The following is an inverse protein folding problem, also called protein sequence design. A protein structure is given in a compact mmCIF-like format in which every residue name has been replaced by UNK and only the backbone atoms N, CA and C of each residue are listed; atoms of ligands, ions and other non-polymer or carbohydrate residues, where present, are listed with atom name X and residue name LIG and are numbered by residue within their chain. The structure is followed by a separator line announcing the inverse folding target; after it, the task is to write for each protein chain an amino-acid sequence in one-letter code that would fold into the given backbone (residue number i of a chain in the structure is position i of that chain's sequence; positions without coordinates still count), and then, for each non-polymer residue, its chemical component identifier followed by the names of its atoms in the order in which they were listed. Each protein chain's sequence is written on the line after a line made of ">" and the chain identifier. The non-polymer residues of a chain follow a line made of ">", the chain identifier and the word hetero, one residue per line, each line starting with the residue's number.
data_IF_451907287681
#
_entry.id   IF_451907287681
#
_cell.length_a   1.000
_cell.length_b   1.000
_cell.length_c   1.000
_cell.angle_alpha   90.00
_cell.angle_beta   90.00
_cell.angle_gamma   90.00
#
_symmetry.space_group_name_H-M   'P 1'
#
loop_
_entity.id
_entity.type
_entity.pdbx_description
1 polymer ?
#
# COMPACT_ATOMS: atom_id res chain seq x y z
N UNK A 1 -53.68 -21.71 22.73
CA UNK A 1 -53.15 -20.97 21.85
C UNK A 1 -53.22 -19.61 21.37
N UNK A 2 -52.08 -19.03 21.42
CA UNK A 2 -51.80 -17.61 21.32
C UNK A 2 -50.27 -17.46 20.74
N UNK A 3 -49.96 -16.77 19.77
CA UNK A 3 -48.57 -17.07 19.04
C UNK A 3 -47.96 -15.93 20.11
N UNK A 4 -46.47 -16.12 20.16
CA UNK A 4 -45.81 -15.16 21.14
C UNK A 4 -44.74 -14.62 18.98
N UNK A 5 -45.04 -13.81 19.45
CA UNK A 5 -44.03 -13.05 18.07
C UNK A 5 -42.87 -12.76 19.07
N UNK A 6 -41.60 -12.41 18.01
CA UNK A 6 -40.31 -12.37 18.47
C UNK A 6 -40.23 -10.50 18.40
N UNK A 7 -40.18 -10.22 19.32
CA UNK A 7 -39.57 -9.07 19.84
C UNK A 7 -37.90 -8.77 19.63
N UNK A 8 -37.96 -8.36 18.37
CA UNK A 8 -36.02 -7.99 18.01
C UNK A 8 -35.69 -7.05 18.84
N UNK A 9 -34.67 -7.27 19.53
CA UNK A 9 -34.23 -6.18 20.19
C UNK A 9 -33.64 -4.87 19.45
N UNK A 10 -33.57 -4.59 18.10
CA UNK A 10 -33.15 -3.90 16.87
C UNK A 10 -33.87 -2.78 16.80
N UNK A 11 -35.54 -3.25 16.77
CA UNK A 11 -36.87 -2.01 16.01
C UNK A 11 -36.89 -1.18 17.55
N UNK A 12 -36.40 -1.49 19.01
CA UNK A 12 -36.33 -0.55 19.89
C UNK A 12 -34.68 0.44 19.79
N UNK A 13 -33.93 0.58 19.83
CA UNK A 13 -32.71 1.02 19.48
C UNK A 13 -33.27 2.55 18.38
N UNK A 14 -33.81 2.21 17.03
CA UNK A 14 -34.15 3.01 16.20
C UNK A 14 -35.24 3.88 16.48
N UNK A 15 -35.82 3.46 17.24
CA UNK A 15 -36.73 4.55 17.88
C UNK A 15 -36.45 5.14 18.87
N UNK A 16 -35.53 5.04 19.56
CA UNK A 16 -34.43 5.81 20.65
C UNK A 16 -34.08 6.87 19.75
N UNK A 17 -33.07 6.35 18.88
CA UNK A 17 -32.71 7.62 17.83
C UNK A 17 -32.75 8.52 17.31
N UNK A 18 -34.40 8.10 16.98
CA UNK A 18 -35.52 9.49 16.36
C UNK A 18 -36.19 10.51 17.49
N UNK A 19 -36.19 10.26 18.78
CA UNK A 19 -36.51 10.85 19.82
C UNK A 19 -35.68 11.72 20.55
N UNK A 20 -34.01 11.50 20.13
CA UNK A 20 -33.02 12.36 20.84
C UNK A 20 -32.04 13.06 20.04
N UNK A 21 -32.93 13.64 18.68
CA UNK A 21 -32.23 15.16 18.26
C UNK A 21 -31.67 16.08 19.28
N UNK A 22 -30.25 16.26 19.51
CA UNK A 22 -29.91 17.73 20.42
C UNK A 22 -30.30 18.72 18.99
N UNK A 23 -30.72 20.17 19.33
CA UNK A 23 -30.63 21.36 19.22
C UNK A 23 -29.04 21.52 18.87
N UNK A 24 -28.83 21.49 17.62
CA UNK A 24 -27.51 21.78 17.18
C UNK A 24 -27.23 23.21 17.37
N UNK A 25 -26.06 23.07 18.96
CA UNK A 25 -25.41 24.19 19.20
C UNK A 25 -23.96 24.21 18.05
N UNK A 26 -24.21 25.64 17.30
CA UNK A 26 -22.82 26.00 16.45
C UNK A 26 -22.01 26.32 17.05
N UNK A 27 -20.58 25.64 17.60
CA UNK A 27 -19.20 26.04 17.83
C UNK A 27 -18.29 26.05 16.53
N UNK A 28 -18.47 26.89 15.95
CA UNK A 28 -17.48 27.25 15.26
C UNK A 28 -16.18 27.64 15.47
N UNK A 29 -15.41 26.05 16.09
CA UNK A 29 -13.94 26.02 16.16
C UNK A 29 -13.25 25.80 15.07
N UNK A 30 -12.20 26.15 14.67
CA UNK A 30 -11.36 26.33 13.87
C UNK A 30 -10.67 24.60 13.99
N UNK A 31 -11.00 23.84 13.21
CA UNK A 31 -10.56 22.60 13.52
C UNK A 31 -9.03 22.08 12.81
N UNK A 32 -7.92 21.45 14.11
CA UNK A 32 -6.67 20.89 13.52
C UNK A 32 -7.15 20.18 12.52
N UNK A 33 -6.08 20.34 10.81
CA UNK A 33 -6.36 19.14 10.25
C UNK A 33 -6.10 17.64 10.65
N UNK A 34 -7.23 16.70 10.39
CA UNK A 34 -6.92 15.44 10.80
C UNK A 34 -6.75 14.70 9.31
N UNK A 35 -5.80 13.58 9.69
CA UNK A 35 -5.66 12.57 8.84
C UNK A 35 -5.37 12.78 7.05
N UNK A 36 -6.57 12.84 6.15
CA UNK A 36 -6.43 12.71 4.71
C UNK A 36 -5.97 14.42 4.69
N UNK A 37 -6.30 15.59 5.40
CA UNK A 37 -6.08 16.94 5.34
C UNK A 37 -4.78 17.46 6.13
N UNK A 38 -4.10 16.18 6.36
CA UNK A 38 -2.60 16.64 6.50
C UNK A 38 -1.90 16.26 5.24
N UNK A 39 -2.32 15.85 4.49
CA UNK A 39 -1.22 15.25 2.99
C UNK A 39 -1.17 16.38 2.52
N UNK A 40 -0.07 16.47 1.58
CA UNK A 40 0.35 17.76 1.27
C UNK A 40 -0.24 17.29 -0.26
N UNK A 41 -0.87 16.75 -0.68
CA UNK A 41 -1.85 16.79 -1.85
C UNK A 41 -3.14 16.77 -1.60
N UNK A 42 -4.08 17.35 -0.45
CA UNK A 42 -4.99 17.05 0.26
C UNK A 42 -5.74 18.44 -0.65
N UNK A 43 -6.82 17.59 -1.21
CA UNK A 43 -7.84 18.85 -1.93
C UNK A 43 -9.48 18.22 -2.01
N UNK A 44 -10.25 19.01 -0.77
CA UNK A 44 -11.18 18.60 0.08
C UNK A 44 -12.01 18.02 -0.77
N UNK A 45 -12.53 19.25 -2.00
CA UNK A 45 -13.69 18.61 -2.96
C UNK A 45 -13.11 17.69 -3.97
N UNK A 46 -12.42 17.27 -4.00
CA UNK A 46 -11.96 15.67 -4.62
C UNK A 46 -12.07 14.42 -4.19
N UNK A 47 -12.45 14.78 -2.58
CA UNK A 47 -12.58 13.62 -2.12
C UNK A 47 -14.20 13.35 -1.63
N UNK A 48 -14.81 12.18 -1.82
CA UNK A 48 -16.28 11.67 -1.81
C UNK A 48 -16.46 12.14 -0.40
N UNK A 49 -17.38 12.17 -0.02
CA UNK A 49 -17.77 12.63 1.60
C UNK A 49 -18.93 11.25 1.76
N UNK A 50 -18.16 9.87 2.49
CA UNK A 50 -18.86 9.12 2.29
C UNK A 50 -19.38 8.77 3.74
N UNK A 51 -20.89 8.48 4.22
CA UNK A 51 -21.38 8.85 5.30
C UNK A 51 -21.36 7.07 5.89
N UNK A 52 -21.08 7.04 7.32
CA UNK A 52 -21.39 6.11 8.01
C UNK A 52 -22.82 5.44 7.86
N UNK A 53 -22.68 4.28 7.74
CA UNK A 53 -24.83 3.93 6.99
C UNK A 53 -24.75 3.95 6.36
N UNK A 54 -24.32 4.77 5.30
CA UNK A 54 -24.72 4.97 4.02
C UNK A 54 -24.09 3.45 3.15
N UNK A 55 -25.42 3.02 2.61
CA UNK A 55 -25.08 2.14 1.47
C UNK A 55 -25.01 2.33 -0.10
N UNK A 56 -23.91 1.39 -0.47
CA UNK A 56 -23.30 1.69 -2.37
C UNK A 56 -24.26 0.65 -2.47
N UNK A 57 -24.77 1.04 -3.86
CA UNK A 57 -25.27 -0.30 -4.98
C UNK A 57 -26.00 -1.24 -4.27
N UNK A 58 -26.97 -0.59 -3.54
CA UNK A 58 -27.73 -1.19 -2.38
C UNK A 58 -27.50 -2.60 -1.94
N UNK A 59 -26.34 -2.32 -1.60
CA UNK A 59 -25.31 -3.71 -0.82
C UNK A 59 -24.51 -4.05 0.18
N UNK A 60 -23.64 -2.49 0.10
CA UNK A 60 -22.54 -2.18 0.89
C UNK A 60 -23.05 -1.43 1.95
N UNK A 61 -23.19 -1.60 3.45
CA UNK A 61 -23.60 -1.05 4.05
C UNK A 61 -22.15 -0.42 4.85
N UNK A 62 -22.04 1.04 4.74
CA UNK A 62 -20.72 1.36 5.60
C UNK A 62 -20.54 1.51 7.09
N UNK A 63 -19.82 0.81 7.75
CA UNK A 63 -20.09 0.61 9.48
C UNK A 63 -18.38 1.75 9.60
N UNK A 64 -17.38 1.39 9.41
CA UNK A 64 -16.41 2.34 10.34
C UNK A 64 -15.26 2.65 8.75
N UNK A 65 -14.65 3.94 8.95
CA UNK A 65 -13.47 4.77 8.43
C UNK A 65 -12.25 3.84 9.16
N UNK A 66 -11.92 2.91 8.01
CA UNK A 66 -10.67 2.04 8.43
C UNK A 66 -8.76 3.05 8.18
N UNK A 67 -9.03 3.61 7.13
CA UNK A 67 -7.65 4.58 6.61
C UNK A 67 -8.08 5.59 5.51
N UNK A 68 -6.90 6.23 5.33
CA UNK A 68 -7.22 7.21 4.23
C UNK A 68 -5.35 7.44 3.78
N UNK A 69 -5.82 7.60 2.26
CA UNK A 69 -4.42 7.93 1.27
C UNK A 69 -4.29 9.27 0.91
N UNK A 70 -3.51 9.22 -0.22
CA UNK A 70 -3.16 10.56 -0.88
C UNK A 70 -4.67 11.04 -1.97
N UNK A 71 -4.87 9.15 -2.72
CA UNK A 71 -6.24 9.24 -3.58
C UNK A 71 -7.43 8.89 -3.18
N UNK A 72 -7.84 8.21 -1.77
CA UNK A 72 -8.85 7.72 -1.80
C UNK A 72 -8.73 7.68 0.05
N UNK A 73 -10.25 7.44 0.05
CA UNK A 73 -10.57 6.72 2.02
C UNK A 73 -10.74 5.13 2.12
N UNK A 74 -11.03 4.55 2.92
CA UNK A 74 -10.47 3.17 3.00
C UNK A 74 -11.45 2.78 4.18
N UNK A 75 -13.29 2.19 3.83
CA UNK A 75 -14.19 1.62 5.00
C UNK A 75 -14.30 0.33 5.16
N UNK A 76 -14.96 0.02 6.07
CA UNK A 76 -15.25 -1.11 6.61
C UNK A 76 -16.42 -1.20 6.63
N UNK A 77 -17.56 -2.14 5.24
CA UNK A 77 -18.66 -2.28 5.37
C UNK A 77 -18.84 -3.74 5.59
N UNK A 78 -20.78 -4.03 5.42
CA UNK A 78 -21.40 -4.92 5.79
C UNK A 78 -21.97 -5.49 4.34
N UNK A 79 -21.68 -6.12 3.54
CA UNK A 79 -22.26 -6.67 2.20
C UNK A 79 -23.82 -7.54 2.62
N UNK A 80 -24.59 -6.63 2.67
CA UNK A 80 -25.78 -7.34 2.93
C UNK A 80 -27.15 -8.47 2.11
N UNK A 81 -25.96 -8.83 0.77
CA UNK A 81 -26.33 -9.64 0.64
C UNK A 81 -25.61 -11.05 0.85
N UNK A 82 -24.65 -11.00 1.01
CA UNK A 82 -23.70 -11.99 1.00
C UNK A 82 -23.83 -12.66 2.74
N UNK A 83 -24.13 -11.25 3.63
CA UNK A 83 -23.64 -11.31 4.83
C UNK A 83 -22.07 -11.48 5.39
N UNK A 84 -21.06 -10.77 4.46
CA UNK A 84 -20.01 -10.78 4.95
C UNK A 84 -19.39 -9.12 5.06
N UNK A 85 -18.25 -9.10 5.76
CA UNK A 85 -17.47 -8.01 5.80
C UNK A 85 -16.90 -7.57 4.06
N UNK A 86 -16.65 -6.48 3.70
CA UNK A 86 -15.66 -5.76 2.80
C UNK A 86 -15.01 -4.94 3.39
N UNK A 87 -14.50 -4.59 2.69
CA UNK A 87 -13.75 -2.99 2.24
C UNK A 87 -13.54 -2.41 1.27
N UNK A 88 -14.08 -1.26 1.33
CA UNK A 88 -14.25 -0.33 0.59
C UNK A 88 -13.42 0.91 0.41
N UNK A 89 -12.90 1.08 -0.70
CA UNK A 89 -11.31 1.65 -1.26
C UNK A 89 -12.38 2.49 -1.82
N UNK A 90 -12.70 4.09 -1.26
CA UNK A 90 -13.55 5.26 -2.02
C UNK A 90 -12.49 6.29 -2.86
N UNK A 91 -11.87 6.29 -4.28
CA UNK A 91 -11.45 7.00 -4.77
C UNK A 91 -11.40 8.78 -4.40
N UNK A 92 -10.62 9.40 -4.62
CA UNK A 92 -10.70 11.07 -5.22
C UNK A 92 -11.50 11.07 -6.75
N UNK A 93 -12.16 12.25 -7.11
CA UNK A 93 -12.62 12.35 -8.07
C UNK A 93 -11.86 11.89 -9.17
N UNK A 94 -12.09 11.59 -10.45
CA UNK A 94 -11.26 11.42 -11.33
C UNK A 94 -11.64 12.48 -12.71
N UNK A 95 -10.96 12.60 -13.56
CA UNK A 95 -10.54 13.40 -15.07
C UNK A 95 -10.06 12.27 -15.80
N UNK A 96 -10.85 12.01 -17.05
CA UNK A 96 -10.63 11.29 -17.97
C UNK A 96 -9.46 12.19 -18.87
N UNK A 97 -9.68 13.50 -18.50
CA UNK A 97 -8.67 14.31 -19.40
C UNK A 97 -6.80 13.76 -18.69
N UNK A 98 -7.21 13.54 -17.46
CA UNK A 98 -5.84 12.84 -16.62
C UNK A 98 -5.27 11.69 -16.76
N UNK A 99 -6.04 10.71 -17.31
CA UNK A 99 -5.91 9.25 -17.48
C UNK A 99 -4.50 8.48 -17.28
N UNK A 100 -3.70 9.54 -17.98
CA UNK A 100 -2.36 8.50 -18.36
C UNK A 100 -1.04 8.43 -17.28
N UNK A 101 -2.17 9.91 -16.44
CA UNK A 101 -0.63 9.82 -15.73
C UNK A 101 -1.52 9.77 -14.23
N UNK A 102 -2.87 9.48 -14.36
CA UNK A 102 -3.95 9.50 -12.61
C UNK A 102 -3.68 7.64 -12.24
N UNK A 103 -3.10 8.33 -10.89
CA UNK A 103 -2.53 6.69 -10.10
C UNK A 103 -3.85 6.18 -9.94
N UNK A 104 -5.31 6.87 -9.52
CA UNK A 104 -6.44 6.38 -9.55
C UNK A 104 -7.22 5.70 -10.70
N UNK A 105 -6.95 5.77 -11.87
CA UNK A 105 -7.36 5.56 -13.11
C UNK A 105 -6.10 3.95 -13.83
N UNK A 106 -4.95 4.51 -13.31
CA UNK A 106 -4.28 3.48 -13.42
C UNK A 106 -4.67 2.26 -12.67
N UNK A 107 -5.06 2.18 -11.14
CA UNK A 107 -5.16 1.01 -9.93
C UNK A 107 -6.49 0.56 -10.57
N UNK A 108 -7.31 1.32 -11.17
CA UNK A 108 -8.55 0.74 -11.45
C UNK A 108 -8.32 -0.08 -12.71
N UNK A 109 -7.13 0.77 -14.25
CA UNK A 109 -7.23 -0.63 -15.16
C UNK A 109 -6.27 -1.68 -14.83
N UNK A 110 -5.34 -1.58 -14.03
CA UNK A 110 -4.62 -2.61 -13.16
C UNK A 110 -5.58 -3.91 -13.02
N UNK A 111 -6.19 -3.39 -11.78
CA UNK A 111 -7.45 -4.31 -10.81
C UNK A 111 -8.23 -5.16 -11.84
N UNK A 112 -9.13 -4.16 -13.12
CA UNK A 112 -9.56 -5.08 -13.93
C UNK A 112 -8.74 -6.07 -15.32
N UNK A 113 -7.46 -5.64 -15.37
CA UNK A 113 -6.70 -6.57 -16.13
C UNK A 113 -6.41 -7.79 -15.30
N UNK A 114 -6.17 -7.77 -13.64
CA UNK A 114 -5.68 -9.12 -13.27
C UNK A 114 -7.42 -9.49 -13.20
N UNK A 115 -8.20 -9.39 -13.01
CA UNK A 115 -8.84 -10.09 -12.97
C UNK A 115 -9.28 -11.24 -14.19
N UNK A 116 -9.03 -10.70 -15.36
CA UNK A 116 -8.79 -11.40 -16.35
C UNK A 116 -7.70 -12.88 -16.14
N UNK A 117 -7.41 -13.25 -15.22
CA UNK A 117 -6.14 -13.95 -15.05
C UNK A 117 -6.80 -14.53 -14.04
N UNK A 118 -7.92 -14.59 -13.05
CA UNK A 118 -8.26 -15.65 -12.20
C UNK A 118 -9.08 -17.14 -12.46
N UNK A 119 -9.66 -17.14 -13.75
CA UNK A 119 -9.42 -18.51 -14.55
C UNK A 119 -8.50 -19.25 -14.77
N UNK A 120 -6.87 -18.44 -15.05
CA UNK A 120 -5.63 -18.49 -15.14
C UNK A 120 -4.99 -19.71 -13.80
N UNK A 121 -5.77 -19.55 -12.68
CA UNK A 121 -5.11 -20.47 -11.05
C UNK A 121 -3.72 -20.11 -11.19
N UNK A 122 -3.66 -18.61 -11.25
CA UNK A 122 -1.59 -18.06 -11.10
C UNK A 122 -2.04 -18.32 -9.72
N UNK A 123 -0.78 -19.08 -9.23
CA UNK A 123 0.11 -19.00 -7.65
C UNK A 123 -0.65 -17.40 -7.12
N UNK A 124 0.44 -17.20 -7.63
CA UNK A 124 1.15 -15.42 -7.47
C UNK A 124 -0.42 -14.86 -7.37
N UNK A 125 -1.80 -14.95 -7.79
CA UNK A 125 -3.08 -14.23 -7.28
C UNK A 125 -3.58 -14.47 -5.86
N UNK A 126 -2.76 -15.80 -5.44
CA UNK A 126 -3.51 -15.78 -3.52
C UNK A 126 -2.92 -14.58 -3.26
N UNK A 127 -1.77 -14.12 -3.23
CA UNK A 127 -0.71 -13.40 -2.58
C UNK A 127 -1.09 -12.14 -2.90
N UNK A 128 -2.37 -11.55 -3.98
CA UNK A 128 -2.09 -10.48 -4.47
C UNK A 128 -3.99 -9.94 -3.87
N UNK A 129 -3.89 -8.50 -3.88
CA UNK A 129 -5.61 -7.92 -3.61
C UNK A 129 -6.04 -7.66 -4.91
N UNK A 130 -6.96 -8.30 -4.89
CA UNK A 130 -8.60 -8.21 -6.03
C UNK A 130 -9.16 -7.85 -5.86
N UNK A 131 -9.72 -7.20 -7.00
CA UNK A 131 -10.96 -6.32 -6.38
C UNK A 131 -12.28 -7.14 -6.56
N UNK A 132 -13.35 -7.75 -5.90
CA UNK A 132 -14.32 -8.26 -5.74
C UNK A 132 -15.35 -7.47 -6.78
N UNK A 133 -15.67 -6.27 -6.82
CA UNK A 133 -16.23 -4.89 -7.26
C UNK A 133 -15.62 -3.98 -7.62
N UNK A 134 -16.12 -3.22 -8.48
CA UNK A 134 -15.29 -2.19 -9.25
C UNK A 134 -16.51 -0.96 -9.57
N UNK A 135 -17.35 -0.39 -8.36
CA UNK A 135 -18.33 0.49 -8.34
C UNK A 135 -17.70 2.36 -9.25
N UNK A 136 -18.60 2.12 -9.91
CA UNK A 136 -18.65 4.16 -10.56
C UNK A 136 -19.66 4.23 -9.91
N UNK A 137 -19.59 5.59 -9.09
CA UNK A 137 -19.82 6.70 -8.33
C UNK A 137 -20.15 8.11 -8.60
N UNK A 138 -21.14 8.64 -8.12
CA UNK A 138 -21.38 9.69 -8.63
C UNK A 138 -21.34 10.63 -7.21
N UNK A 139 -20.20 11.39 -7.41
CA UNK A 139 -19.74 12.73 -6.28
C UNK A 139 -20.86 13.64 -5.72
N UNK A 140 -21.26 13.80 -4.51
CA UNK A 140 -22.57 15.27 -4.55
C UNK A 140 -22.17 16.75 -5.26
N UNK A 141 -21.06 16.54 -5.51
CA UNK A 141 -20.67 17.68 -6.84
C UNK A 141 -20.19 17.48 -8.55
N UNK A 142 -21.09 16.31 -8.47
CA UNK A 142 -21.27 16.44 -9.53
C UNK A 142 -19.93 15.41 -10.51
N UNK A 143 -18.96 14.73 -9.81
CA UNK A 143 -17.69 14.49 -9.53
C UNK A 143 -17.85 12.71 -9.86
N UNK A 144 -16.85 12.69 -10.72
CA UNK A 144 -17.42 10.46 -10.67
C UNK A 144 -15.96 10.47 -10.03
N UNK A 145 -16.31 9.45 -8.87
CA UNK A 145 -15.58 8.67 -8.23
C UNK A 145 -15.68 7.02 -8.71
N UNK A 146 -14.57 6.46 -8.30
CA UNK A 146 -14.40 4.78 -7.78
C UNK A 146 -14.19 4.50 -6.43
N UNK A 147 -15.47 3.22 -6.51
CA UNK A 147 -15.19 2.56 -5.22
C UNK A 147 -14.94 1.27 -5.69
N UNK A 148 -13.82 0.67 -5.07
CA UNK A 148 -13.00 -0.31 -4.94
C UNK A 148 -13.52 -1.54 -3.94
N UNK A 149 -14.50 -2.41 -3.94
CA UNK A 149 -14.75 -3.30 -2.92
C UNK A 149 -13.91 -4.36 -2.93
N UNK A 150 -13.09 -5.06 -1.85
CA UNK A 150 -12.21 -6.29 -1.87
C UNK A 150 -12.70 -6.66 -0.50
N UNK A 151 -11.58 -7.86 -0.02
CA UNK A 151 -11.62 -8.58 0.74
C UNK A 151 -11.54 -7.51 2.30
N UNK A 152 -11.55 -7.91 3.26
CA UNK A 152 -11.14 -7.34 4.44
C UNK A 152 -9.39 -7.79 4.72
N UNK A 153 -8.71 -6.32 4.67
CA UNK A 153 -7.15 -6.75 5.18
C UNK A 153 -6.22 -5.37 5.83
N UNK A 154 -5.55 -5.45 6.73
CA UNK A 154 -4.70 -4.75 7.29
C UNK A 154 -3.68 -4.92 7.86
N UNK A 155 -3.25 -3.35 8.37
CA UNK A 155 -1.78 -3.63 8.37
C UNK A 155 -1.20 -4.10 9.07
N UNK A 156 0.18 -5.33 8.74
CA UNK A 156 0.81 -5.44 10.26
C UNK A 156 1.35 -4.09 11.45
N UNK A 157 1.61 -4.92 12.24
CA UNK A 157 2.36 -4.60 13.74
C UNK A 157 3.94 -4.35 12.71
N UNK A 158 4.24 -5.52 12.30
CA UNK A 158 5.36 -6.25 11.87
C UNK A 158 6.31 -5.79 10.68
N UNK A 159 5.41 -5.61 9.56
CA UNK A 159 5.73 -5.24 8.05
C UNK A 159 5.70 -3.87 7.79
N UNK A 160 6.77 -3.18 7.85
CA UNK A 160 6.96 -1.34 7.55
C UNK A 160 6.36 -1.16 6.30
N UNK A 161 6.66 -1.76 5.21
CA UNK A 161 6.17 -2.06 3.73
C UNK A 161 4.68 -1.16 3.18
N UNK A 162 4.32 0.04 3.37
CA UNK A 162 2.81 0.83 3.48
C UNK A 162 2.07 -0.30 1.75
N UNK A 163 3.08 -0.83 1.18
CA UNK A 163 1.95 -2.00 0.07
C UNK A 163 2.16 -3.52 0.37
N UNK A 164 2.42 -4.22 1.39
CA UNK A 164 2.13 -5.32 2.04
C UNK A 164 1.22 -5.21 2.85
N UNK A 165 -0.29 -5.68 2.75
CA UNK A 165 -1.30 -5.69 3.56
C UNK A 165 -1.35 -7.38 4.47
N UNK A 166 -1.60 -7.73 5.68
CA UNK A 166 -1.76 -8.92 6.09
C UNK A 166 -3.37 -9.58 5.56
N UNK A 167 -3.34 -10.74 4.54
CA UNK A 167 -4.55 -11.52 4.75
C UNK A 167 -5.48 -11.69 6.23
N UNK A 168 -6.64 -11.49 6.64
CA UNK A 168 -7.46 -11.49 7.68
C UNK A 168 -7.82 -13.20 7.17
N UNK A 169 -7.21 -14.27 8.42
CA UNK A 169 -7.95 -15.59 7.91
C UNK A 169 -9.25 -15.20 8.24
N UNK A 170 -10.22 -16.52 8.11
CA UNK A 170 -11.42 -16.54 8.46
C UNK A 170 -12.54 -16.33 9.96
N UNK A 171 -11.12 -15.93 10.67
CA UNK A 171 -11.44 -15.06 12.11
C UNK A 171 -11.82 -13.65 11.69
N UNK A 172 -13.13 -12.82 11.51
CA UNK A 172 -14.04 -11.95 11.77
C UNK A 172 -14.31 -11.03 12.95
N UNK A 173 -13.57 -11.82 14.23
CA UNK A 173 -13.40 -10.85 15.47
C UNK A 173 -13.12 -10.07 15.81
N UNK A 174 -11.93 -9.41 15.25
CA UNK A 174 -11.32 -8.26 14.95
C UNK A 174 -12.68 -7.18 14.26
N UNK A 175 -13.35 -7.51 13.55
CA UNK A 175 -13.97 -6.49 12.42
C UNK A 175 -15.49 -6.15 12.94
N UNK A 176 -15.79 -7.55 14.03
CA UNK A 176 -16.63 -7.47 14.57
C UNK A 176 -16.89 -6.62 15.71
N UNK A 177 -15.60 -6.66 16.71
CA UNK A 177 -15.46 -5.60 17.24
C UNK A 177 -15.32 -4.33 16.82
N UNK A 178 -15.23 -3.96 15.52
CA UNK A 178 -15.16 -2.50 14.88
C UNK A 178 -16.55 -2.12 14.87
N UNK A 179 -17.50 -3.16 14.70
CA UNK A 179 -18.80 -3.02 14.49
C UNK A 179 -19.41 -2.60 15.85
N UNK A 180 -19.10 -3.73 16.87
CA UNK A 180 -19.42 -3.21 18.22
C UNK A 180 -19.33 -1.93 18.62
N UNK A 181 -17.68 -1.71 18.89
CA UNK A 181 -17.39 -0.21 18.77
C UNK A 181 -18.13 0.79 18.59
N UNK A 182 -18.33 1.16 16.89
CA UNK A 182 -19.07 2.06 16.34
C UNK A 182 -20.29 1.75 16.73
N UNK A 183 -20.99 0.82 17.06
CA UNK A 183 -22.43 0.27 17.54
C UNK A 183 -22.56 1.47 18.77
N UNK A 184 -21.61 0.78 20.43
CA UNK A 184 -21.24 1.64 21.33
C UNK A 184 -21.26 3.04 21.37
N UNK A 185 -20.33 3.51 20.79
CA UNK A 185 -19.36 4.83 20.93
C UNK A 185 -18.91 5.50 18.88
N UNK A 186 -20.22 5.99 18.74
CA UNK A 186 -20.40 6.53 17.04
C UNK A 186 -19.39 7.01 17.04
N UNK A 187 -18.59 7.07 15.45
CA UNK A 187 -17.71 7.99 15.26
C UNK A 187 -18.81 9.54 15.09
N UNK A 188 -17.80 10.85 15.43
CA UNK A 188 -18.39 12.15 15.14
C UNK A 188 -18.15 12.48 14.20
N UNK A 189 -19.37 13.18 13.32
CA UNK A 189 -18.73 13.31 12.04
C UNK A 189 -17.80 15.12 12.06
N UNK A 190 -17.04 14.76 11.31
CA UNK A 190 -16.43 16.58 11.42
C UNK A 190 -16.90 16.78 10.14
N UNK A 191 -17.27 18.29 9.83
CA UNK A 191 -18.15 19.02 8.75
C UNK A 191 -17.62 20.43 8.75
N UNK A 192 -16.95 20.19 7.42
CA UNK A 192 -16.22 21.20 7.02
C UNK A 192 -17.55 22.01 6.01
N UNK A 193 -17.90 23.17 6.43
CA UNK A 193 -18.33 24.60 5.47
C UNK A 193 -17.96 25.06 4.76
N UNK A 194 -17.94 25.58 3.61
CA UNK A 194 -17.40 26.55 2.70
C UNK A 194 -18.30 27.21 1.77
N UNK A 195 -18.73 28.33 2.84
CA UNK A 195 -19.52 29.14 2.02
C UNK A 195 -20.48 28.82 0.47
N UNK A 196 -21.40 28.63 0.17
CA UNK A 196 -21.63 27.75 -1.06
C UNK A 196 -21.76 26.66 -1.68
N UNK A 197 -20.72 26.01 -0.78
CA UNK A 197 -20.85 24.56 -1.62
C UNK A 197 -21.51 23.28 -0.67
N UNK A 198 -21.27 22.37 -0.94
CA UNK A 198 -22.06 21.02 0.08
C UNK A 198 -21.11 20.96 1.03
N UNK A 199 -21.47 20.52 2.30
CA UNK A 199 -20.90 20.25 3.49
C UNK A 199 -20.14 19.05 3.41
N UNK A 200 -18.74 19.05 3.83
CA UNK A 200 -17.76 18.07 3.32
C UNK A 200 -17.55 17.52 4.84
N UNK A 201 -17.90 16.03 4.39
CA UNK A 201 -18.09 15.25 6.05
C UNK A 201 -16.53 14.34 6.13
N UNK A 202 -15.58 14.32 6.72
CA UNK A 202 -14.82 13.67 7.35
C UNK A 202 -15.22 12.63 9.00
N UNK A 203 -14.33 11.70 8.54
CA UNK A 203 -14.47 11.24 9.77
C UNK A 203 -12.85 10.55 10.57
N UNK A 204 -12.52 10.46 11.82
CA UNK A 204 -11.35 9.95 11.91
C UNK A 204 -11.17 8.21 11.84
N UNK A 205 -10.52 8.19 11.26
CA UNK A 205 -10.39 6.24 11.42
C UNK A 205 -9.85 5.84 12.69
N UNK A 206 -10.88 4.62 12.89
CA UNK A 206 -11.19 3.94 13.90
C UNK A 206 -8.98 3.04 14.20
N UNK A 207 -8.63 3.34 15.34
CA UNK A 207 -7.83 2.58 15.18
C UNK A 207 -7.63 0.92 15.46
N UNK A 208 -7.33 -0.17 14.76
CA UNK A 208 -7.53 -1.43 14.34
C UNK A 208 -6.20 -1.99 15.04
N UNK A 209 -6.20 -2.35 16.06
CA UNK A 209 -4.57 -3.65 16.54
C UNK A 209 -5.53 -4.54 15.81
N UNK A 210 -5.14 -4.56 14.63
CA UNK A 210 -5.98 -5.93 13.98
C UNK A 210 -4.04 -6.47 14.01
N UNK A 211 -4.07 -7.46 14.98
CA UNK A 211 -2.86 -8.39 15.28
C UNK A 211 -3.12 -9.45 13.94
N UNK A 212 -2.14 -9.34 12.97
CA UNK A 212 -3.10 -9.99 11.97
C UNK A 212 -1.72 -10.95 11.67
N UNK A 213 -1.88 -12.29 12.12
CA UNK A 213 -0.98 -13.00 11.94
C UNK A 213 -1.48 -14.21 10.40
N UNK A 214 -1.69 -13.49 9.45
CA UNK A 214 -2.06 -13.42 8.11
C UNK A 214 -0.82 -13.88 7.09
N UNK A 215 -1.31 -14.36 5.78
CA UNK A 215 -0.41 -13.96 4.75
C UNK A 215 -0.31 -12.96 4.14
N UNK A 216 0.94 -12.54 3.86
CA UNK A 216 0.92 -11.31 3.11
C UNK A 216 0.35 -11.12 1.49
N UNK A 217 0.05 -9.96 1.43
CA UNK A 217 -1.05 -9.46 0.24
C UNK A 217 -0.37 -8.00 -0.44
N UNK A 218 0.14 -8.37 -1.49
CA UNK A 218 0.66 -7.25 -1.90
C UNK A 218 -1.14 -5.69 -2.54
N UNK A 219 -0.77 -4.95 -2.50
CA UNK A 219 -1.68 -3.67 -2.81
C UNK A 219 -1.03 -2.80 -3.47
N UNK A 220 -2.42 -2.14 -3.85
CA UNK A 220 -2.09 -0.24 -4.27
C UNK A 220 -1.24 -0.58 -5.35
N UNK A 221 -1.94 -0.91 -7.04
CA UNK A 221 -1.60 -0.92 -7.91
C UNK A 221 -1.86 -0.04 -8.82
N UNK A 222 -1.75 1.58 -7.59
CA UNK A 222 -1.44 2.75 -8.85
C UNK A 222 -0.62 2.94 -9.36
N UNK A 223 0.65 2.66 -9.11
CA UNK A 223 2.11 2.56 -9.34
C UNK A 223 2.51 1.93 -10.67
N UNK A 224 1.85 0.66 -10.64
CA UNK A 224 2.19 -0.21 -12.00
C UNK A 224 2.08 -0.15 -12.94
N UNK A 225 3.40 -1.01 -13.73
CA UNK A 225 3.49 -0.28 -15.15
C UNK A 225 3.43 -1.61 -15.93
N UNK A 226 3.12 -0.90 -17.11
CA UNK A 226 2.94 -2.51 -18.31
C UNK A 226 4.28 -2.32 -18.55
N UNK A 227 4.78 -3.70 -19.02
CA UNK A 227 6.17 -3.67 -19.72
C UNK A 227 5.76 -3.84 -20.78
N UNK A 228 4.89 -5.07 -21.62
CA UNK A 228 4.81 -5.30 -22.98
C UNK A 228 4.87 -4.38 -24.36
N UNK A 229 5.33 -4.28 -24.86
CA UNK A 229 5.04 -2.70 -25.99
C UNK A 229 5.57 -1.79 -25.54
N UNK A 230 5.96 -1.51 -24.30
CA UNK A 230 6.81 -0.47 -23.57
C UNK A 230 8.33 -0.71 -23.54
N UNK A 231 8.75 0.83 -23.44
CA UNK A 231 10.85 0.71 -22.61
C UNK A 231 10.37 1.47 -22.13
N UNK A 232 10.41 1.31 -20.50
CA UNK A 232 10.34 1.80 -19.37
C UNK A 232 11.89 2.56 -19.31
N UNK A 233 12.06 4.10 -18.88
CA UNK A 233 13.44 4.58 -18.37
C UNK A 233 12.99 5.09 -17.46
N UNK A 234 12.06 5.80 -17.25
CA UNK A 234 11.73 6.70 -16.17
C UNK A 234 11.78 6.75 -14.61
N UNK A 235 12.13 7.63 -14.60
CA UNK A 235 12.63 7.73 -13.08
C UNK A 235 11.60 7.04 -11.82
N UNK A 236 11.39 5.87 -11.83
CA UNK A 236 10.92 4.82 -10.85
C UNK A 236 11.13 4.34 -9.53
N UNK A 237 10.28 4.57 -9.05
CA UNK A 237 10.26 3.17 -7.25
C UNK A 237 10.07 4.15 -6.21
N UNK A 238 10.81 4.29 -5.35
CA UNK A 238 10.25 4.64 -3.62
C UNK A 238 12.22 4.89 -3.88
N UNK A 239 12.52 5.61 -3.27
CA UNK A 239 13.99 6.13 -3.31
C UNK A 239 15.01 5.58 -2.91
N UNK A 240 14.37 4.45 -1.42
CA UNK A 240 15.21 3.74 -0.67
C UNK A 240 15.05 1.90 -0.93
N UNK A 241 14.01 1.91 -1.97
CA UNK A 241 14.07 0.32 -2.82
C UNK A 241 14.30 0.76 -4.37
N UNK A 242 15.35 1.86 -4.85
CA UNK A 242 15.00 2.09 -6.11
C UNK A 242 16.17 1.33 -7.21
N UNK A 243 15.72 0.29 -8.08
CA UNK A 243 16.67 -0.42 -8.63
C UNK A 243 18.28 0.10 -9.31
N UNK A 244 19.78 -0.91 -9.37
CA UNK A 244 20.58 0.19 -10.24
C UNK A 244 20.01 0.67 -11.32
N UNK A 245 19.35 -0.52 -12.57
CA UNK A 245 19.28 0.26 -14.20
C UNK A 245 18.61 1.29 -13.69
N UNK A 246 17.69 1.43 -13.06
CA UNK A 246 16.73 3.23 -12.69
C UNK A 246 17.67 4.36 -12.35
N UNK A 247 18.83 4.14 -11.42
CA UNK A 247 19.90 5.17 -10.90
C UNK A 247 20.82 5.19 -12.49
N UNK A 248 20.83 4.67 -12.89
CA UNK A 248 21.87 4.15 -14.03
C UNK A 248 21.36 4.98 -15.13
N UNK A 249 19.82 5.36 -15.17
CA UNK A 249 18.60 5.37 -16.19
C UNK A 249 18.71 4.42 -17.92
N UNK A 250 19.01 3.43 -17.04
CA UNK A 250 19.15 2.49 -18.25
C UNK A 250 17.42 1.55 -18.07
N UNK A 251 16.98 1.00 -19.18
CA UNK A 251 15.78 0.44 -19.89
C UNK A 251 15.53 -0.55 -18.52
N UNK A 252 14.59 -0.65 -18.51
CA UNK A 252 14.21 -1.50 -16.93
C UNK A 252 13.08 -1.87 -17.23
N UNK A 253 12.60 -3.38 -16.68
CA UNK A 253 11.50 -4.27 -16.56
C UNK A 253 10.92 -5.10 -15.52
N UNK A 254 10.85 -6.47 -15.37
CA UNK A 254 10.37 -6.57 -13.65
C UNK A 254 11.12 -7.17 -12.79
N UNK A 255 12.52 -6.94 -13.35
CA UNK A 255 13.72 -7.26 -12.55
C UNK A 255 13.53 -5.96 -11.36
N UNK A 256 13.38 -4.94 -11.21
CA UNK A 256 13.03 -4.12 -10.12
C UNK A 256 12.09 -4.18 -9.35
N UNK A 257 11.19 -5.33 -9.68
CA UNK A 257 10.54 -5.64 -8.36
C UNK A 257 11.20 -6.81 -7.44
N UNK A 258 11.92 -7.61 -8.37
CA UNK A 258 12.81 -8.39 -7.27
C UNK A 258 14.05 -7.67 -6.83
N UNK A 259 14.67 -6.55 -7.19
CA UNK A 259 15.41 -5.48 -6.29
C UNK A 259 14.70 -4.88 -5.53
N UNK A 260 13.69 -4.65 -5.06
CA UNK A 260 12.78 -4.37 -4.60
C UNK A 260 12.83 -5.14 -2.96
N UNK A 261 12.01 -6.30 -3.07
CA UNK A 261 12.03 -7.31 -2.54
C UNK A 261 13.02 -7.81 -1.97
N UNK A 262 14.71 -7.94 -2.68
CA UNK A 262 15.73 -7.92 -1.79
C UNK A 262 16.00 -7.11 -0.84
N UNK A 263 15.63 -5.72 -0.74
CA UNK A 263 16.09 -4.95 -0.01
C UNK A 263 14.98 -4.56 0.99
N UNK A 264 13.64 -5.17 1.07
CA UNK A 264 12.71 -4.83 1.83
C UNK A 264 12.88 -6.16 2.67
N UNK A 265 13.29 -7.67 2.22
CA UNK A 265 13.80 -8.64 2.97
C UNK A 265 14.78 -8.30 4.08
N UNK A 266 16.11 -7.65 3.88
CA UNK A 266 17.66 -6.87 4.45
C UNK A 266 16.59 -5.78 5.35
N UNK A 267 15.58 -5.11 5.34
CA UNK A 267 14.96 -4.20 6.11
C UNK A 267 13.93 -4.54 7.00
N UNK A 268 13.31 -5.76 6.77
CA UNK A 268 12.89 -6.82 7.83
C UNK A 268 13.78 -7.50 8.54
N UNK A 269 14.85 -7.99 7.79
CA UNK A 269 15.45 -8.74 9.28
C UNK A 269 16.29 -8.19 10.00
N UNK A 270 16.67 -6.83 9.26
CA UNK A 270 17.91 -5.95 10.42
C UNK A 270 16.70 -4.36 11.16
N UNK A 271 15.10 -4.29 10.48
CA UNK A 271 15.17 -3.20 11.28
C UNK A 271 15.38 -2.25 10.89
N UNK A 272 16.16 -1.95 9.60
CA UNK A 272 17.08 -0.81 8.77
C UNK A 272 17.02 -1.21 7.59
N UNK A 273 17.08 0.00 6.81
CA UNK A 273 16.99 -0.07 5.22
C UNK A 273 18.31 -0.11 4.70
N UNK A 274 18.65 -0.72 3.48
CA UNK A 274 19.78 -0.93 3.34
C UNK A 274 20.62 0.28 2.50
N UNK A 275 20.06 0.89 2.28
CA UNK A 275 20.39 2.35 1.47
C UNK A 275 19.52 3.68 2.20
N UNK A 276 20.08 5.04 2.37
CA UNK A 276 19.92 6.09 3.18
C UNK A 276 20.31 7.12 2.46
N UNK A 277 19.90 7.74 0.98
CA UNK A 277 20.21 8.17 -0.44
C UNK A 277 19.91 9.88 -0.05
N UNK A 278 19.50 9.57 1.48
CA UNK A 278 19.19 11.26 1.69
C UNK A 278 19.94 11.92 2.64
N UNK A 279 20.37 13.29 1.56
CA UNK A 279 20.90 14.51 2.23
C UNK A 279 20.20 14.88 3.51
N UNK A 280 20.77 14.90 4.72
CA UNK A 280 19.88 15.10 6.30
C UNK A 280 19.39 16.25 6.11
N UNK A 281 20.09 17.52 5.70
CA UNK A 281 20.17 18.69 5.95
C UNK A 281 19.11 19.25 5.07
N UNK A 282 19.71 19.09 3.26
CA UNK A 282 17.95 19.42 2.65
C UNK A 282 17.35 18.45 2.61
N UNK A 283 17.09 17.44 2.57
CA UNK A 283 16.21 16.38 3.00
C UNK A 283 15.60 16.25 1.09
N UNK A 284 16.90 15.65 0.58
CA UNK A 284 16.71 15.61 -0.82
C UNK A 284 17.30 14.36 -1.01
N UNK A 285 16.91 13.89 -2.13
CA UNK A 285 17.56 12.51 -2.33
C UNK A 285 19.00 12.82 -3.51
N UNK A 286 19.49 12.43 -2.99
CA UNK A 286 21.60 12.52 -3.41
C UNK A 286 21.66 11.19 -4.62
N UNK A 287 21.76 11.20 -5.87
CA UNK A 287 21.86 10.31 -6.69
C UNK A 287 23.41 10.03 -6.73
N UNK A 288 24.40 10.83 -6.28
CA UNK A 288 26.06 10.33 -6.49
C UNK A 288 26.05 9.22 -4.98
N UNK A 289 25.47 9.47 -4.17
CA UNK A 289 25.67 9.07 -2.63
C UNK A 289 25.14 7.62 -2.75
N UNK A 290 23.68 7.26 -3.47
CA UNK A 290 23.39 6.25 -3.60
C UNK A 290 23.97 5.45 -4.47
N UNK A 291 24.43 5.65 -5.79
CA UNK A 291 25.07 4.83 -6.20
C UNK A 291 26.64 4.33 -5.46
N UNK A 292 27.29 5.64 -4.74
CA UNK A 292 28.39 5.28 -4.21
C UNK A 292 28.10 4.17 -2.58
N UNK A 293 26.69 4.08 -2.20
CA UNK A 293 26.12 3.17 -0.89
C UNK A 293 26.20 2.00 -1.80
N UNK A 294 25.73 1.43 -3.62
CA UNK A 294 25.36 0.39 -3.91
C UNK A 294 26.91 0.23 -4.46
N UNK A 295 27.87 0.90 -4.54
CA UNK A 295 29.20 0.65 -4.89
C UNK A 295 29.74 -0.56 -3.43
N UNK A 296 29.72 0.56 -2.03
CA UNK A 296 30.13 -0.21 -0.72
C UNK A 296 29.49 -1.59 -0.78
N UNK A 297 28.54 -1.99 -1.06
CA UNK A 297 27.92 -3.34 -0.54
C UNK A 297 28.28 -4.27 -1.63
N UNK A 298 28.16 -4.23 -3.15
CA UNK A 298 27.96 -4.65 -3.98
C UNK A 298 29.60 -4.93 -5.11
N UNK A 299 30.50 -3.85 -4.78
CA UNK A 299 31.29 -3.51 -5.58
C UNK A 299 30.53 -3.03 -6.83
N UNK A 300 31.94 -2.52 -7.92
CA UNK A 300 31.64 -1.39 -8.65
C UNK A 300 30.93 -2.22 -10.45
N UNK A 301 29.80 -1.46 -10.74
CA UNK A 301 29.03 -2.24 -11.46
C UNK A 301 29.74 -2.94 -12.59
N UNK A 302 29.77 -3.70 -13.24
CA UNK A 302 30.24 -4.31 -14.44
C UNK A 302 30.38 -3.53 -15.36
N UNK A 303 31.69 -3.21 -16.05
CA UNK A 303 32.09 -2.47 -17.14
C UNK A 303 30.80 -1.96 -18.53
N UNK A 304 30.45 -3.48 -18.65
CA UNK A 304 29.13 -3.76 -20.22
C UNK A 304 27.79 -2.77 -19.26
N UNK A 305 27.94 -2.41 -18.02
CA UNK A 305 27.12 -1.84 -17.22
C UNK A 305 27.27 -0.19 -17.47
N UNK A 306 28.44 0.15 -16.96
CA UNK A 306 28.84 1.49 -16.80
C UNK A 306 28.61 1.79 -18.18
N UNK A 307 29.41 0.89 -19.75
CA UNK A 307 29.49 2.05 -20.54
C UNK A 307 28.26 1.93 -21.00
N UNK A 308 26.98 1.72 -20.78
CA UNK A 308 25.78 1.50 -21.61
C UNK A 308 24.94 2.77 -20.70
N UNK A 309 25.59 3.29 -19.19
CA UNK A 309 25.38 3.70 -18.39
C UNK A 309 25.15 5.66 -18.95
N UNK A 310 24.21 6.30 -18.89
CA UNK A 310 24.48 7.99 -19.55
C UNK A 310 24.62 8.87 -18.16
N UNK A 311 24.66 8.33 -17.29
CA UNK A 311 24.92 9.03 -15.64
C UNK A 311 26.28 8.77 -14.57
N UNK A 312 26.74 7.18 -14.92
CA UNK A 312 27.54 6.87 -14.38
C UNK A 312 29.01 7.95 -14.81
N UNK A 313 29.24 7.70 -15.96
CA UNK A 313 31.09 8.31 -15.79
C UNK A 313 30.85 10.10 -15.39
N UNK A 314 29.61 10.45 -14.97
CA UNK A 314 29.51 12.05 -14.99
C UNK A 314 29.61 11.84 -13.57
N UNK A 315 29.32 11.11 -12.48
CA UNK A 315 29.41 10.89 -11.01
C UNK A 315 30.88 10.39 -10.72
N UNK A 316 31.54 9.46 -11.56
CA UNK A 316 32.71 8.20 -10.89
C UNK A 316 34.05 8.32 -12.10
N UNK A 317 34.26 9.67 -12.73
CA UNK A 317 35.77 9.65 -13.69
C UNK A 317 36.60 10.09 -12.75
N UNK A 318 37.83 9.67 -13.31
CA UNK A 318 39.09 9.61 -12.54
C UNK A 318 39.18 11.06 -11.61
N UNK A 319 38.35 11.99 -11.50
CA UNK A 319 38.60 13.30 -10.64
C UNK A 319 37.17 13.40 -9.60
N UNK A 320 36.46 12.62 -9.88
CA UNK A 320 35.50 12.74 -8.74
C UNK A 320 34.87 11.66 -8.00
N UNK A 321 35.47 10.44 -7.38
CA UNK A 321 34.76 9.75 -6.76
C UNK A 321 34.08 10.39 -5.89
N UNK A 322 32.85 10.05 -5.59
CA UNK A 322 31.89 10.04 -4.13
C UNK A 322 32.63 9.22 -3.42
N UNK A 323 32.76 9.26 -2.09
CA UNK A 323 33.23 9.00 -1.09
C UNK A 323 32.24 7.53 -1.21
N UNK A 324 33.18 6.93 -1.69
CA UNK A 324 32.29 5.19 -1.30
C UNK A 324 32.62 4.48 -0.13
N UNK A 325 31.67 4.74 0.85
CA UNK A 325 31.03 3.53 2.27
C UNK A 325 31.91 2.63 2.32
N UNK A 326 32.92 2.16 3.20
CA UNK A 326 33.08 0.67 3.49
C UNK A 326 32.42 0.16 4.38
N UNK A 327 31.58 -0.44 3.50
CA UNK A 327 30.35 -1.56 4.16
C UNK A 327 30.46 -2.45 3.53
N UNK A 328 30.09 -3.88 3.99
CA UNK A 328 29.95 -5.57 3.49
C UNK A 328 28.15 -5.85 3.84
N UNK A 329 27.77 -6.66 3.04
CA UNK A 329 26.57 -7.30 3.12
C UNK A 329 26.85 -8.24 4.66
N UNK A 330 28.09 -8.94 4.56
CA UNK A 330 28.51 -9.49 5.95
C UNK A 330 28.19 -8.44 7.01
N UNK A 331 28.88 -7.36 7.58
CA UNK A 331 28.26 -6.77 8.28
C UNK A 331 26.97 -5.85 8.57
N UNK A 332 26.27 -6.18 7.57
CA UNK A 332 25.21 -4.99 7.60
C UNK A 332 24.37 -6.27 8.19
N UNK A 333 24.33 -7.85 7.97
CA UNK A 333 23.68 -8.77 8.42
C UNK A 333 23.92 -9.15 9.85
N UNK A 334 23.17 -8.01 10.65
CA UNK A 334 23.71 -8.46 12.44
C UNK A 334 22.55 -9.97 13.00
N UNK A 335 20.88 -10.03 12.55
CA UNK A 335 20.72 -10.83 12.57
C UNK A 335 20.64 -12.37 12.92
N UNK A 336 21.46 -12.69 11.82
CA UNK A 336 22.14 -13.69 11.45
C UNK A 336 23.15 -14.29 11.91
N UNK A 337 23.38 -14.69 13.36
CA UNK A 337 24.89 -15.08 13.66
C UNK A 337 25.75 -15.73 12.40
N UNK A 338 27.27 -15.48 12.45
CA UNK A 338 27.87 -16.47 12.08
C UNK A 338 27.75 -17.87 11.78
N UNK A 339 27.71 -18.39 10.44
CA UNK A 339 27.72 -20.07 10.26
C UNK A 339 26.81 -20.36 8.72
N UNK A 340 26.52 -21.46 8.81
CA UNK A 340 25.96 -21.85 7.64
C UNK A 340 24.22 -21.46 6.83
N UNK A 341 23.79 -20.69 7.74
CA UNK A 341 22.91 -20.31 7.89
C UNK A 341 22.88 -18.57 7.02
N UNK A 342 23.82 -17.91 8.05
CA UNK A 342 23.90 -16.31 7.38
C UNK A 342 25.24 -16.83 6.05
N UNK A 343 25.64 -17.71 5.62
CA UNK A 343 26.43 -18.17 4.62
C UNK A 343 25.30 -18.20 3.37
N UNK A 344 24.47 -19.24 3.62
CA UNK A 344 23.13 -19.34 2.89
C UNK A 344 22.31 -18.08 2.25
N UNK A 345 21.94 -17.22 3.62
CA UNK A 345 21.47 -15.81 3.30
C UNK A 345 22.22 -15.10 2.33
N UNK A 346 23.54 -14.58 2.33
CA UNK A 346 24.56 -14.06 1.65
C UNK A 346 24.64 -14.81 0.65
N UNK A 347 24.29 -16.12 0.14
CA UNK A 347 24.51 -16.40 -1.28
C UNK A 347 23.23 -15.66 -1.76
N UNK A 348 22.02 -16.25 -1.24
CA UNK A 348 20.37 -15.97 -1.92
C UNK A 348 20.32 -14.60 -2.13
N UNK A 349 20.86 -13.31 -1.46
CA UNK A 349 20.63 -12.14 -1.28
C UNK A 349 21.38 -11.45 -2.49
N UNK A 350 22.56 -12.20 -2.85
CA UNK A 350 23.46 -11.66 -4.16
C UNK A 350 22.68 -12.20 -5.29
N UNK A 351 22.06 -13.15 -5.66
CA UNK A 351 21.52 -13.37 -6.45
C UNK A 351 20.25 -12.27 -6.68
N UNK A 352 19.53 -11.71 -5.90
CA UNK A 352 18.86 -10.96 -6.07
C UNK A 352 18.88 -9.13 -5.90
N UNK A 353 20.56 -8.75 -5.33
CA UNK A 353 21.21 -7.25 -5.54
C UNK A 353 22.03 -8.06 -6.07
N UNK A 354 21.56 -7.91 -7.63
CA UNK A 354 22.92 -8.14 -8.61
C UNK A 354 22.93 -7.01 -9.63
N UNK A 355 23.84 -5.95 -10.12
CA UNK A 355 23.86 -5.00 -10.72
C UNK A 355 22.91 -4.72 -12.24
N UNK A 356 23.57 -6.42 -12.73
CA UNK A 356 23.10 -6.12 -14.30
C UNK A 356 21.54 -7.18 -13.84
N UNK A 357 20.49 -6.74 -14.48
CA UNK A 357 19.27 -7.29 -14.49
C UNK A 357 18.62 -8.21 -15.24
N UNK A 358 19.63 -8.57 -16.24
CA UNK A 358 19.57 -9.85 -16.78
C UNK A 358 19.78 -11.36 -16.15
N UNK A 359 21.15 -10.56 -15.17
CA UNK A 359 21.83 -11.86 -14.43
C UNK A 359 20.68 -11.95 -13.61
N UNK A 360 20.17 -11.07 -12.79
CA UNK A 360 19.55 -11.53 -11.76
C UNK A 360 18.31 -12.52 -11.74
N UNK A 361 18.29 -13.18 -10.49
CA UNK A 361 17.14 -14.33 -10.95
C UNK A 361 15.50 -13.91 -10.29
N UNK A 362 14.94 -14.53 -10.70
CA UNK A 362 13.66 -14.17 -11.20
C UNK A 362 12.59 -14.93 -10.07
N UNK A 363 11.38 -14.34 -9.82
CA UNK A 363 10.95 -15.06 -8.40
C UNK A 363 10.81 -16.81 -8.67
N UNK A 364 10.49 -16.91 -9.42
CA UNK A 364 10.41 -18.19 -10.01
C UNK A 364 11.41 -19.13 -9.49
N UNK A 365 12.91 -18.55 -9.83
CA UNK A 365 14.34 -19.12 -9.49
C UNK A 365 14.69 -18.82 -8.30
N UNK A 366 13.85 -17.84 -7.45
CA UNK A 366 14.39 -17.72 -6.15
C UNK A 366 13.58 -18.53 -4.81
N UNK A 367 12.25 -18.19 -5.04
CA UNK A 367 11.53 -19.46 -4.34
C UNK A 367 11.70 -21.09 -4.10
N UNK A 368 13.12 -21.48 -4.96
CA UNK A 368 13.49 -22.75 -5.22
C UNK A 368 14.84 -22.51 -4.26
N UNK A 369 14.92 -21.58 -3.88
CA UNK A 369 16.48 -21.08 -3.08
C UNK A 369 16.00 -22.00 -1.55
N UNK A 370 17.54 -22.60 -1.39
CA UNK A 370 18.18 -23.79 -0.07
C UNK A 370 17.70 -23.06 1.15
N UNK A 371 18.22 -21.46 1.44
CA UNK A 371 17.93 -20.55 2.32
C UNK A 371 16.27 -20.56 2.39
N UNK A 372 14.96 -19.98 1.27
CA UNK A 372 13.63 -20.17 1.65
C UNK A 372 13.38 -21.52 2.09
N UNK A 373 13.87 -22.64 1.55
CA UNK A 373 13.60 -23.96 1.49
C UNK A 373 14.00 -24.65 2.66
N UNK A 374 14.78 -24.24 3.91
CA UNK A 374 15.42 -24.55 5.01
C UNK A 374 14.41 -24.82 6.03
N UNK A 375 14.32 -25.98 6.50
CA UNK A 375 13.14 -26.42 7.47
C UNK A 375 12.91 -25.59 8.73
N UNK A 376 11.93 -25.01 9.27
CA UNK A 376 12.08 -24.22 10.52
C UNK A 376 12.09 -25.03 11.70
N UNK A 377 13.57 -24.91 12.37
CA UNK A 377 13.98 -26.10 13.04
C UNK A 377 13.07 -25.44 14.40
N UNK A 378 12.35 -24.88 14.46
CA UNK A 378 11.81 -23.93 15.46
C UNK A 378 9.62 -23.57 14.71
N UNK A 379 9.35 -24.48 15.36
CA UNK A 379 8.17 -23.93 15.82
C UNK A 379 7.48 -25.25 16.67
#
# INVERSE_FOLDING_TARGET
>A
MKPIAPSSPFLSSIRRYLVQQPRWAHTEATQEAIEEQTLPSYYRKTYYPVRIGQIFNDRYRIIAKLGYGAYSTVWLANDERAKEYKTLKVTVQVDDSTASTSPVLNEIKMLRHMKTFVDKEHPGLFFTRLADDILEIDGPAGGRHYCVVSKPQGNSVHISPQNVLMYLFDDTSSLEQVEEMESQEPSVPIIANDYGSASHITYKSRSTMLEISGHPILTDFGQMRHVEGCINQDWWMPDIYRAPEVLLQLPWSYAVDIWSIGVMTLELLEGKNLFDPVDRVHRQYVLPLAIAQYIGYLGFPPLNIIEKSPLFSTYFDAKGEAPIPKTSLEDFVTTIPPGKEKDMFLRFIRKILTWDQEARETANEIILDEWLMMPNESL
#
